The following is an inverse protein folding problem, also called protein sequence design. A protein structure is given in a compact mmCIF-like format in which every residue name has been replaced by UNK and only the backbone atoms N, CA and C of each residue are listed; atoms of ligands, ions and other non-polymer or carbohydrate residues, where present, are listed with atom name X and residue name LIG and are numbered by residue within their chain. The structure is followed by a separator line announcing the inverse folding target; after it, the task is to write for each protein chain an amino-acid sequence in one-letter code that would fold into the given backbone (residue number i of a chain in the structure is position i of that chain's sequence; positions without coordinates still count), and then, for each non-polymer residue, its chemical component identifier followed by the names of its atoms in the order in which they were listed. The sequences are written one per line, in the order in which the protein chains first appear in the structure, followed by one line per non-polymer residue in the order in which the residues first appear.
data_IF_005225822841
#
_entry.id   IF_005225822841
#
_cell.length_a   1.000
_cell.length_b   1.000
_cell.length_c   1.000
_cell.angle_alpha   90.00
_cell.angle_beta   90.00
_cell.angle_gamma   90.00
#
_symmetry.space_group_name_H-M   'P 1'
#
loop_
_entity.id
_entity.type
_entity.pdbx_description
1 polymer ?
#
# COMPACT_ATOMS: atom_id res chain seq x y z
N UNK A 1 -5.25 -0.28 -25.22
CA UNK A 1 -5.63 1.01 -23.61
C UNK A 1 -5.03 -0.27 -22.46
N UNK A 2 -4.71 0.04 -21.37
CA UNK A 2 -4.69 -0.50 -20.48
C UNK A 2 -6.07 -0.77 -19.52
N UNK A 3 -6.14 -1.10 -18.84
CA UNK A 3 -7.46 -0.91 -17.50
C UNK A 3 -6.96 -0.14 -16.77
N UNK A 4 -8.25 0.53 -15.80
CA UNK A 4 -7.69 1.48 -15.22
C UNK A 4 -6.92 0.83 -13.51
N UNK A 5 -5.84 1.49 -12.96
CA UNK A 5 -5.31 0.86 -11.93
C UNK A 5 -6.06 0.48 -10.27
N UNK A 6 -7.28 0.95 -10.45
CA UNK A 6 -8.54 0.33 -9.53
C UNK A 6 -9.27 -0.86 -9.94
N UNK A 7 -8.76 -1.13 -11.32
CA UNK A 7 -9.31 -2.09 -11.73
C UNK A 7 -8.29 -3.27 -11.93
N UNK A 8 -7.09 -3.05 -12.11
CA UNK A 8 -6.01 -3.88 -12.67
C UNK A 8 -5.06 -3.35 -12.35
N UNK A 9 -3.85 -4.27 -10.74
CA UNK A 9 -2.98 -3.67 -10.11
C UNK A 9 -1.89 -4.02 -10.71
N UNK A 10 -1.79 -4.43 -12.12
CA UNK A 10 -0.40 -5.17 -12.28
C UNK A 10 0.47 -4.12 -12.35
N UNK A 11 0.65 -2.80 -13.28
CA UNK A 11 1.11 -1.78 -12.75
C UNK A 11 1.55 -1.05 -11.68
N UNK A 12 0.65 -1.06 -10.53
CA UNK A 12 0.61 -0.68 -9.61
C UNK A 12 1.91 -1.52 -8.53
N UNK A 13 1.77 -2.98 -8.82
CA UNK A 13 2.28 -4.08 -8.24
C UNK A 13 3.51 -3.99 -8.83
N UNK A 14 3.79 -3.55 -10.20
CA UNK A 14 5.09 -3.18 -10.37
C UNK A 14 5.94 -2.25 -9.99
N UNK A 15 5.10 -1.04 -9.80
CA UNK A 15 5.67 0.16 -8.82
C UNK A 15 6.35 0.31 -7.76
N UNK A 16 5.31 -0.34 -7.01
CA UNK A 16 5.95 -1.20 -5.54
C UNK A 16 7.24 -1.81 -5.30
N UNK A 17 7.20 -2.71 -6.21
CA UNK A 17 8.69 -3.95 -6.39
C UNK A 17 9.55 -2.88 -7.01
N UNK A 18 9.65 -2.04 -7.65
CA UNK A 18 10.73 -1.04 -8.30
C UNK A 18 11.00 0.24 -7.81
N UNK A 19 9.54 0.69 -6.61
CA UNK A 19 10.09 1.54 -5.70
C UNK A 19 11.22 1.60 -4.23
N UNK A 20 10.73 0.14 -3.60
CA UNK A 20 11.20 -0.70 -3.10
C UNK A 20 12.82 -1.17 -3.04
N UNK A 21 13.01 -1.32 -4.29
CA UNK A 21 14.69 -1.56 -5.09
C UNK A 21 15.17 0.11 -4.43
N UNK A 22 14.71 0.71 -5.02
CA UNK A 22 15.50 2.01 -4.86
C UNK A 22 16.09 2.57 -3.12
N UNK A 23 17.09 2.47 -2.77
CA UNK A 23 17.76 2.96 -1.62
C UNK A 23 17.41 4.16 -1.03
N UNK A 24 17.08 5.23 -1.95
CA UNK A 24 16.18 5.94 -1.47
C UNK A 24 14.91 6.28 -0.55
N UNK A 25 14.07 5.43 -1.05
CA UNK A 25 12.63 4.78 -0.85
C UNK A 25 12.68 4.54 1.10
N UNK A 26 11.81 5.78 1.75
CA UNK A 26 11.39 5.22 2.86
C UNK A 26 10.29 4.26 3.24
N UNK A 27 9.80 5.37 2.33
CA UNK A 27 8.23 4.68 2.78
C UNK A 27 7.23 4.56 1.28
N UNK A 28 6.45 3.82 1.24
CA UNK A 28 5.78 3.53 0.45
C UNK A 28 4.33 3.85 0.59
N UNK A 29 3.57 5.42 -0.04
CA UNK A 29 2.17 5.48 0.54
C UNK A 29 1.15 4.67 -0.78
N UNK A 30 0.03 4.28 0.29
CA UNK A 30 -0.90 3.78 -0.82
C UNK A 30 -2.43 4.32 -0.79
N UNK A 31 -3.29 4.25 -1.78
CA UNK A 31 -4.82 4.90 -1.62
C UNK A 31 -5.26 3.40 -1.88
N UNK A 32 -6.29 2.94 -1.14
CA UNK A 32 -6.91 1.73 -1.49
C UNK A 32 -8.19 2.02 -1.69
N UNK A 33 -9.02 2.65 -3.16
CA UNK A 33 -10.19 2.95 -3.45
C UNK A 33 -10.91 1.59 -3.53
N UNK A 34 -12.46 0.88 -2.50
CA UNK A 34 -13.00 0.27 -2.94
C UNK A 34 -14.10 0.35 -3.87
N UNK A 35 -15.25 -0.20 -3.56
CA UNK A 35 -16.96 -0.11 -4.07
C UNK A 35 -17.05 -0.70 -5.59
N UNK A 36 -18.16 -0.45 -6.23
CA UNK A 36 -18.01 -1.25 -7.74
C UNK A 36 -17.16 -0.59 -8.57
N UNK A 37 -16.77 -1.71 -9.57
CA UNK A 37 -15.61 -0.59 -10.30
C UNK A 37 -14.69 -0.46 -9.75
N UNK A 38 -13.97 -1.31 -8.76
CA UNK A 38 -12.97 -1.82 -8.27
C UNK A 38 -12.46 -3.16 -8.38
N UNK A 39 -11.35 -3.50 -8.13
CA UNK A 39 -10.78 -4.71 -7.79
C UNK A 39 -11.79 -6.05 -7.07
N UNK A 40 -12.28 -6.86 -7.30
CA UNK A 40 -13.11 -7.47 -6.50
C UNK A 40 -12.22 -8.01 -5.15
N UNK A 41 -11.13 -8.49 -5.11
CA UNK A 41 -9.72 -9.10 -4.26
C UNK A 41 -8.66 -8.24 -3.83
N UNK A 42 -8.84 -7.07 -3.60
CA UNK A 42 -7.77 -5.75 -3.58
C UNK A 42 -6.80 -6.45 -2.67
N UNK A 43 -6.83 -7.36 -2.03
CA UNK A 43 -6.05 -8.37 -1.00
C UNK A 43 -4.89 -9.37 -1.66
N UNK A 44 -5.72 -9.98 -2.09
CA UNK A 44 -5.06 -11.32 -3.06
C UNK A 44 -3.85 -10.61 -4.21
N UNK A 45 -4.36 -9.31 -4.59
CA UNK A 45 -3.54 -8.62 -6.17
C UNK A 45 -2.30 -7.89 -5.14
N UNK A 46 -2.60 -7.07 -3.72
CA UNK A 46 -1.27 -6.08 -3.65
C UNK A 46 -0.45 -6.54 -2.41
N UNK A 47 -1.05 -7.28 -2.12
CA UNK A 47 -0.48 -8.15 -0.46
C UNK A 47 1.37 -8.98 -0.61
N UNK A 48 1.13 -9.72 -2.31
CA UNK A 48 2.06 -10.38 -2.17
C UNK A 48 3.47 -9.36 -2.87
N UNK A 49 3.24 -7.96 -3.56
CA UNK A 49 3.95 -6.90 -3.86
C UNK A 49 4.30 -6.19 -3.11
N UNK A 50 3.69 -6.05 -1.61
CA UNK A 50 4.15 -5.35 -0.73
C UNK A 50 5.30 -6.07 0.30
N UNK A 51 4.86 -7.55 0.41
CA UNK A 51 5.64 -8.73 1.19
C UNK A 51 7.14 -8.48 0.42
N UNK A 52 7.16 -8.83 -1.36
CA UNK A 52 8.21 -8.59 -1.65
C UNK A 52 9.05 -7.35 -2.00
N UNK A 53 8.18 -6.48 -1.60
CA UNK A 53 9.35 -5.13 -1.64
C UNK A 53 9.69 -5.15 -0.18
N UNK A 54 9.40 -5.24 0.83
CA UNK A 54 9.81 -5.35 2.04
C UNK A 54 11.01 -6.35 2.13
N UNK A 55 10.66 -7.27 1.31
CA UNK A 55 11.81 -8.34 1.46
C UNK A 55 12.87 -7.97 0.58
N UNK A 56 13.12 -7.12 -0.46
CA UNK A 56 14.25 -5.90 -1.36
C UNK A 56 14.89 -5.27 -0.31
N UNK A 57 13.63 -4.62 0.36
CA UNK A 57 14.07 -3.53 1.26
C UNK A 57 15.31 -4.02 2.15
N UNK A 58 14.95 -5.12 3.08
CA UNK A 58 15.53 -5.95 4.09
C UNK A 58 16.92 -6.56 3.39
N UNK A 59 16.72 -7.15 2.38
CA UNK A 59 18.13 -7.57 1.48
C UNK A 59 19.07 -6.63 1.45
N UNK A 60 18.43 -5.27 1.50
CA UNK A 60 19.37 -4.20 1.30
C UNK A 60 20.06 -3.62 2.41
N UNK A 61 19.74 -4.44 3.54
CA UNK A 61 19.52 -4.12 5.39
C UNK A 61 19.21 -2.61 5.53
N UNK A 62 17.75 -2.29 4.64
CA UNK A 62 16.75 -1.08 4.78
C UNK A 62 15.37 -1.16 5.29
N UNK A 63 15.06 -0.87 6.34
CA UNK A 63 13.56 -1.05 6.28
C UNK A 63 12.72 -0.01 5.62
N UNK A 64 12.04 -0.67 4.54
CA UNK A 64 10.71 -0.58 4.04
C UNK A 64 9.38 -0.10 4.69
N UNK A 65 8.92 0.93 5.22
CA UNK A 65 7.68 1.61 5.82
C UNK A 65 6.34 1.44 4.53
N UNK A 66 5.38 0.75 4.51
CA UNK A 66 4.25 0.90 3.95
C UNK A 66 2.83 1.63 4.44
N UNK A 67 2.63 2.62 4.00
CA UNK A 67 1.16 3.27 4.92
C UNK A 67 0.03 3.47 4.12
N UNK A 68 -1.10 3.14 4.17
CA UNK A 68 -2.30 3.33 3.58
C UNK A 68 -3.49 3.76 4.30
N UNK A 69 -4.17 4.32 3.21
CA UNK A 69 -5.40 4.22 3.72
C UNK A 69 -6.68 4.09 2.77
N UNK A 70 -7.75 3.40 3.44
CA UNK A 70 -8.51 2.83 2.82
C UNK A 70 -9.63 3.54 2.49
N UNK A 71 -10.48 4.44 1.33
CA UNK A 71 -11.48 4.99 1.03
C UNK A 71 -12.50 3.75 0.25
N UNK A 72 -13.96 3.94 0.99
CA UNK A 72 -15.16 3.19 0.62
C UNK A 72 -15.72 2.64 2.12
N UNK A 73 -16.81 1.74 2.23
CA UNK A 73 -17.86 1.67 3.10
C UNK A 73 -17.63 0.02 3.40
N UNK A 74 -18.16 -0.57 4.86
CA UNK A 74 -18.27 -1.47 5.26
C UNK A 74 -19.16 -2.19 4.52
N UNK A 75 -20.24 -1.92 3.54
CA UNK A 75 -20.91 -2.20 2.70
C UNK A 75 -20.66 -2.55 1.28
N UNK A 76 -19.51 -2.05 0.78
CA UNK A 76 -18.53 -2.05 -0.70
C UNK A 76 -18.10 -4.19 0.02
N UNK A 77 -18.66 -4.36 -1.52
CA UNK A 77 -18.50 -5.95 -2.41
C UNK A 77 -17.16 -6.44 -1.44
N UNK A 78 -15.87 -5.67 -1.17
CA UNK A 78 -14.78 -6.15 -0.69
C UNK A 78 -14.48 -6.06 1.03
N UNK A 79 -15.59 -5.35 1.35
CA UNK A 79 -15.72 -5.19 2.71
C UNK A 79 -14.07 -4.57 3.47
N UNK A 80 -14.24 -3.31 3.60
CA UNK A 80 -13.73 -2.34 4.21
C UNK A 80 -12.82 -2.94 5.31
N UNK A 81 -13.68 -3.33 6.43
CA UNK A 81 -12.91 -3.93 7.57
C UNK A 81 -11.80 -5.47 7.75
N UNK A 82 -12.83 -5.70 6.68
CA UNK A 82 -12.02 -7.23 6.12
C UNK A 82 -10.65 -6.47 5.45
N UNK A 83 -10.26 -5.64 4.21
CA UNK A 83 -9.50 -5.04 3.54
C UNK A 83 -8.13 -4.51 4.64
N UNK A 84 -9.05 -3.84 5.45
CA UNK A 84 -8.25 -2.75 6.64
C UNK A 84 -7.92 -3.99 7.31
N UNK A 85 -7.86 -4.90 7.83
CA UNK A 85 -7.50 -5.85 8.61
C UNK A 85 -6.13 -7.00 7.92
N UNK A 86 -6.70 -7.15 6.44
CA UNK A 86 -5.37 -7.89 6.14
C UNK A 86 -4.34 -7.44 5.56
N UNK A 87 -4.43 -5.50 5.45
CA UNK A 87 -3.58 -5.26 4.91
C UNK A 87 -2.68 -4.57 6.49
N UNK A 88 -2.87 -4.74 7.71
CA UNK A 88 -2.42 -4.40 8.96
C UNK A 88 -1.78 -6.25 9.22
N UNK A 89 -2.28 -7.15 8.97
CA UNK A 89 -1.46 -8.41 9.32
C UNK A 89 -0.56 -8.43 8.07
N UNK A 90 -0.49 -7.83 7.05
CA UNK A 90 0.37 -7.57 6.17
C UNK A 90 1.68 -6.59 6.73
N UNK A 91 1.43 -6.07 7.87
CA UNK A 91 2.47 -4.92 8.20
C UNK A 91 2.03 -3.60 7.55
N UNK A 92 0.99 -3.40 6.97
CA UNK A 92 0.99 -2.05 6.74
C UNK A 92 0.14 -0.84 7.51
N UNK A 93 0.95 0.25 7.62
CA UNK A 93 0.51 1.05 8.47
C UNK A 93 -1.33 1.55 8.34
N UNK A 94 -2.15 0.90 8.26
CA UNK A 94 -3.41 1.62 7.83
C UNK A 94 -3.83 3.12 9.03
N UNK A 95 -3.72 3.74 8.02
CA UNK A 95 -4.63 5.15 9.29
C UNK A 95 -6.29 5.80 8.56
N UNK A 96 -6.67 6.13 9.19
CA UNK A 96 -7.95 6.54 9.22
C UNK A 96 -8.51 7.84 8.21
N UNK A 97 -7.38 8.21 7.54
CA UNK A 97 -7.58 9.36 6.25
C UNK A 97 -6.36 9.56 5.43
N UNK A 98 -6.58 9.57 4.43
CA UNK A 98 -5.59 9.87 3.38
C UNK A 98 -5.12 10.95 3.53
N UNK A 99 -5.37 12.19 4.65
CA UNK A 99 -4.50 13.03 5.48
C UNK A 99 -3.57 12.67 6.40
N UNK A 100 -4.04 11.77 7.35
CA UNK A 100 -3.26 11.12 8.40
C UNK A 100 -2.28 10.43 7.95
N UNK A 101 -2.43 9.52 6.73
CA UNK A 101 -1.54 8.65 5.81
C UNK A 101 -0.37 9.41 5.65
N UNK A 102 -0.56 10.02 4.58
CA UNK A 102 0.53 11.20 3.72
C UNK A 102 1.32 12.04 5.17
N UNK A 103 0.49 12.70 6.72
CA UNK A 103 0.65 13.06 7.31
C UNK A 103 1.84 12.11 8.15
N UNK A 104 1.80 10.62 8.12
CA UNK A 104 2.60 9.63 8.70
C UNK A 104 3.65 9.71 7.95
N UNK A 105 3.39 9.44 6.24
CA UNK A 105 4.68 9.18 5.46
C UNK A 105 5.71 10.22 5.69
N UNK A 106 5.16 11.18 5.54
CA UNK A 106 6.36 13.01 5.43
C UNK A 106 7.22 12.88 7.29
N UNK A 107 6.28 12.67 8.06
CA UNK A 107 6.77 12.04 9.57
C UNK A 107 8.14 11.03 9.31
N UNK A 108 7.67 9.64 8.70
CA UNK A 108 8.81 8.83 8.67
C UNK A 108 9.96 9.48 7.39
N UNK A 109 9.83 10.21 7.20
CA UNK A 109 10.64 10.55 5.78
C UNK A 109 11.76 11.35 6.69
N UNK A 110 11.08 12.31 7.72
CA UNK A 110 12.14 13.45 8.31
C UNK A 110 12.64 12.54 9.84
N UNK A 111 11.83 11.46 9.75
CA UNK A 111 12.60 10.45 11.01
C UNK A 111 13.95 9.52 10.21
N UNK A 112 13.85 9.66 9.24
CA UNK A 112 15.16 8.98 8.54
C UNK A 112 16.22 9.81 8.57
N UNK A 113 16.48 10.80 8.97
CA UNK A 113 17.86 11.95 9.15
C UNK A 113 18.09 11.78 7.23
N UNK A 114 17.53 11.85 6.35
CA UNK A 114 17.54 12.59 5.27
C UNK A 114 17.54 13.74 4.87
#
# INVERSE_FOLDING_TARGET
GRPHPMIDFSLRNKRIVQEAADPGTAVILLDLVLGYGSHPDPLAEIVPAIREGRRIANEGRRTLSVVASVTGTDKDPQNRPTVVAGLRDAGVLVMGSNAAAAALAGRIVKGTGR
#
